data_IF_603938052250
#
_entry.id   IF_603938052250
#
_cell.length_a   1.000
_cell.length_b   1.000
_cell.length_c   1.000
_cell.angle_alpha   90.00
_cell.angle_beta   90.00
_cell.angle_gamma   90.00
#
_symmetry.space_group_name_H-M   'P 1'
#
loop_
_entity.id
_entity.type
_entity.pdbx_description
1 polymer ?
#
# COMPACT_ATOMS: atom_id res chain seq x y z
N UNK A 1 11.29 18.11 -8.99
CA UNK A 1 10.40 19.35 -8.88
C UNK A 1 9.32 18.91 -7.69
N UNK A 2 8.85 18.27 -7.23
CA UNK A 2 7.95 17.88 -6.11
C UNK A 2 8.61 18.04 -4.62
N UNK A 3 9.83 17.47 -4.29
CA UNK A 3 10.27 17.88 -3.48
C UNK A 3 10.68 18.81 -3.32
N UNK A 4 10.97 19.81 -4.11
CA UNK A 4 11.16 21.59 -3.80
C UNK A 4 9.82 22.32 -3.60
N UNK A 5 8.91 21.77 -4.04
CA UNK A 5 7.47 21.94 -3.88
C UNK A 5 6.76 22.02 -2.07
N UNK A 6 6.95 20.73 -1.59
CA UNK A 6 6.91 20.20 -0.66
C UNK A 6 7.41 21.12 0.45
N UNK A 7 9.50 20.74 0.08
CA UNK A 7 10.04 21.93 0.78
C UNK A 7 9.83 23.52 1.23
N UNK A 8 9.23 23.59 -0.22
CA UNK A 8 8.76 25.42 0.04
C UNK A 8 7.29 26.11 0.95
N UNK A 9 6.28 24.49 1.56
CA UNK A 9 5.59 24.75 2.53
C UNK A 9 6.07 25.24 3.91
N UNK A 10 7.74 25.09 3.95
CA UNK A 10 8.02 25.41 5.21
C UNK A 10 8.43 27.38 5.70
N UNK A 11 8.14 27.81 4.34
CA UNK A 11 7.40 29.35 4.89
C UNK A 11 6.57 29.27 5.37
N UNK A 12 5.54 28.47 5.63
CA UNK A 12 4.63 29.07 6.40
C UNK A 12 4.54 28.23 7.98
N UNK A 13 5.36 27.54 7.74
CA UNK A 13 6.03 26.81 9.33
C UNK A 13 7.27 26.36 9.29
N UNK A 14 8.16 26.59 9.98
CA UNK A 14 9.45 25.64 9.89
C UNK A 14 9.61 23.79 10.24
N UNK A 15 8.56 23.80 11.10
CA UNK A 15 8.62 22.63 11.09
C UNK A 15 7.35 21.64 10.27
N UNK A 16 7.00 21.96 9.27
CA UNK A 16 5.77 21.45 8.15
C UNK A 16 6.63 20.25 7.88
N UNK A 17 8.12 20.62 7.58
CA UNK A 17 9.25 19.80 6.60
C UNK A 17 8.85 18.77 7.64
N UNK A 18 8.94 18.22 9.16
CA UNK A 18 9.01 17.29 10.13
C UNK A 18 7.91 16.44 9.89
N UNK A 19 6.56 17.08 9.70
CA UNK A 19 5.01 16.36 9.78
C UNK A 19 5.06 15.95 8.50
N UNK A 20 5.85 16.62 7.27
CA UNK A 20 5.73 15.93 5.66
C UNK A 20 6.99 14.61 6.12
N UNK A 21 7.55 14.74 6.51
CA UNK A 21 8.65 13.49 6.71
C UNK A 21 7.61 12.04 7.81
N UNK A 22 7.04 12.48 8.39
CA UNK A 22 6.23 11.73 9.25
C UNK A 22 5.07 11.38 8.88
N UNK A 23 4.52 11.52 7.97
CA UNK A 23 3.72 11.06 6.78
C UNK A 23 3.94 10.55 5.65
N UNK A 24 5.35 10.72 5.38
CA UNK A 24 5.99 10.16 4.43
C UNK A 24 5.47 11.01 2.51
N UNK A 25 5.26 11.99 3.42
CA UNK A 25 4.78 12.70 1.71
C UNK A 25 5.50 13.16 0.79
N UNK A 26 6.83 13.08 1.42
CA UNK A 26 8.59 12.95 0.44
C UNK A 26 8.94 12.26 -0.25
N UNK A 27 8.00 10.72 0.36
CA UNK A 27 8.27 9.82 -0.40
C UNK A 27 6.93 8.63 -0.47
N UNK A 28 5.94 9.35 -1.80
CA UNK A 28 4.83 8.96 -2.42
C UNK A 28 4.69 7.56 -2.66
N UNK A 29 5.59 6.91 -2.46
CA UNK A 29 5.35 5.22 -3.08
C UNK A 29 4.58 4.63 -2.54
N UNK A 30 4.24 4.41 -1.32
CA UNK A 30 3.22 3.78 -0.29
C UNK A 30 1.65 4.31 -0.83
N UNK A 31 1.10 5.23 -1.41
CA UNK A 31 0.12 6.10 -1.45
C UNK A 31 -0.25 5.83 -2.69
N UNK A 32 0.60 5.72 -4.02
CA UNK A 32 0.33 4.80 -5.08
C UNK A 32 0.35 3.17 -5.11
N UNK A 33 0.93 2.63 -4.19
CA UNK A 33 0.84 1.10 -4.02
C UNK A 33 -0.38 0.48 -3.56
N UNK A 34 -1.16 2.01 -2.34
CA UNK A 34 -2.31 1.65 -2.00
C UNK A 34 -3.66 2.48 -2.93
N UNK A 35 -2.59 3.23 -3.89
CA UNK A 35 -4.06 3.84 -4.71
C UNK A 35 -4.47 3.12 -6.02
N UNK A 36 -3.42 2.61 -6.37
CA UNK A 36 -3.72 1.47 -8.10
C UNK A 36 -4.65 0.75 -7.65
N UNK A 37 -4.72 -0.37 -6.32
CA UNK A 37 -5.40 -1.24 -6.27
C UNK A 37 -7.12 -0.80 -5.81
N UNK A 38 -7.33 -0.21 -5.24
CA UNK A 38 -7.95 0.78 -4.48
C UNK A 38 -9.02 1.07 -6.14
N UNK A 39 -8.15 2.04 -6.93
CA UNK A 39 -8.92 2.30 -8.30
C UNK A 39 -9.35 1.51 -9.10
N UNK A 40 -8.50 0.51 -9.10
CA UNK A 40 -8.76 -1.22 -9.79
C UNK A 40 -10.41 -1.99 -9.57
N UNK A 41 -10.28 -1.86 -8.16
CA UNK A 41 -11.86 -2.01 -7.61
C UNK A 41 -12.82 -1.37 -8.32
N UNK A 42 -12.74 0.63 -8.23
CA UNK A 42 -13.83 1.26 -8.04
C UNK A 42 -14.11 0.86 -9.57
N UNK A 43 -12.80 0.76 -10.76
CA UNK A 43 -13.52 1.49 -11.85
C UNK A 43 -14.01 -0.04 -12.48
N UNK A 44 -13.45 -1.36 -12.32
CA UNK A 44 -14.23 -2.67 -12.25
C UNK A 44 -15.63 -1.92 -11.88
N UNK A 45 -16.01 -1.93 -10.57
CA UNK A 45 -17.17 -1.65 -9.70
C UNK A 45 -18.38 -0.60 -10.37
N UNK A 46 -17.28 0.34 -11.06
CA UNK A 46 -18.75 1.56 -11.91
C UNK A 46 -18.47 1.18 -13.27
N UNK A 47 -18.18 0.01 -13.57
CA UNK A 47 -18.13 -0.72 -14.95
C UNK A 47 -17.46 0.75 -16.37
N UNK A 48 -16.18 0.67 -15.55
CA UNK A 48 -15.44 2.52 -16.25
C UNK A 48 -15.94 3.57 -15.87
N UNK A 49 -16.60 3.40 -15.52
CA UNK A 49 -17.45 4.94 -14.90
C UNK A 49 -18.13 5.20 -13.92
N UNK A 50 -16.96 4.99 -12.49
CA UNK A 50 -17.25 5.35 -11.43
C UNK A 50 -17.70 6.66 -11.30
N UNK A 51 -18.44 7.11 -9.88
CA UNK A 51 -18.72 7.99 -9.54
C UNK A 51 -17.92 9.27 -8.85
N UNK A 52 -17.86 10.27 -9.98
CA UNK A 52 -16.17 11.21 -9.39
C UNK A 52 -16.60 11.00 -7.54
N UNK A 53 -17.59 11.79 -7.15
CA UNK A 53 -17.55 11.71 -5.24
C UNK A 53 -16.91 10.37 -5.05
N UNK A 54 -17.12 9.21 -5.40
CA UNK A 54 -16.64 8.22 -4.84
C UNK A 54 -14.86 8.38 -5.13
N UNK A 55 -14.49 8.85 -6.99
CA UNK A 55 -13.09 8.54 -6.51
C UNK A 55 -12.56 9.65 -5.68
N UNK A 56 -13.39 10.96 -5.81
CA UNK A 56 -12.30 11.78 -4.89
C UNK A 56 -12.57 11.36 -3.00
N UNK A 57 -13.15 10.38 -2.59
CA UNK A 57 -13.72 10.35 -1.36
C UNK A 57 -12.36 9.01 -1.15
N UNK A 58 -12.26 8.14 -2.17
CA UNK A 58 -11.28 6.96 -2.03
C UNK A 58 -10.20 7.97 -1.99
N UNK A 59 -9.67 8.32 -3.37
CA UNK A 59 -8.60 8.97 -3.60
C UNK A 59 -7.90 9.90 -2.53
N UNK A 60 -8.59 10.65 -1.86
CA UNK A 60 -8.19 11.43 -0.34
C UNK A 60 -8.41 10.56 0.78
N UNK A 61 -9.26 9.54 0.96
CA UNK A 61 -8.81 8.09 2.13
C UNK A 61 -7.49 7.80 1.92
N UNK A 62 -7.06 6.79 0.62
CA UNK A 62 -5.89 6.62 0.58
C UNK A 62 -4.60 7.52 1.14
N UNK A 63 -4.50 9.00 0.57
CA UNK A 63 -4.14 9.61 1.12
C UNK A 63 -3.73 9.79 2.57
N UNK A 64 -4.55 10.54 3.08
CA UNK A 64 -5.27 10.36 4.55
C UNK A 64 -4.89 8.66 5.53
N UNK A 65 -5.37 7.87 4.82
CA UNK A 65 -5.03 6.65 5.88
C UNK A 65 -3.62 6.13 5.35
N UNK A 66 -3.20 6.42 4.40
CA UNK A 66 -1.12 5.92 4.15
C UNK A 66 -0.82 6.63 5.57
N UNK A 67 -1.12 8.23 5.61
CA UNK A 67 -0.25 9.11 6.14
C UNK A 67 -0.46 9.05 7.80
N UNK A 68 -1.84 9.16 7.85
CA UNK A 68 -1.93 8.41 9.07
C UNK A 68 -1.43 6.79 9.43
N UNK A 69 -1.33 5.96 8.89
CA UNK A 69 -0.56 4.63 9.10
C UNK A 69 1.08 4.96 8.77
N UNK A 70 1.87 5.70 8.21
CA UNK A 70 3.01 6.32 8.63
C UNK A 70 3.14 6.89 10.19
N UNK A 71 2.28 7.79 10.27
CA UNK A 71 2.31 8.13 12.05
C UNK A 71 2.26 7.51 12.63
N UNK A 72 0.78 6.63 13.19
CA UNK A 72 1.38 5.58 13.86
C UNK A 72 2.24 4.60 13.90
N UNK A 73 2.50 4.24 13.09
CA UNK A 73 3.80 2.75 12.75
C UNK A 73 5.14 3.36 13.17
N UNK A 74 5.40 4.71 13.16
CA UNK A 74 6.57 5.68 13.27
C UNK A 74 6.29 5.63 14.86
N UNK A 75 5.08 6.02 15.52
CA UNK A 75 5.20 6.25 16.95
C UNK A 75 5.29 4.63 17.47
N UNK A 76 4.57 3.57 17.23
CA UNK A 76 4.54 2.19 17.52
C UNK A 76 5.86 1.92 17.51
N UNK A 77 6.63 2.03 16.74
CA UNK A 77 8.23 2.21 16.47
C UNK A 77 9.60 2.49 17.14
N UNK A 78 9.02 4.01 17.64
CA UNK A 78 9.88 4.96 18.24
C UNK A 78 11.18 4.60 19.00
N UNK A 79 10.88 3.42 19.85
CA UNK A 79 11.93 2.95 20.51
C UNK A 79 13.00 2.41 19.57
N UNK A 80 12.40 1.44 18.88
CA UNK A 80 13.38 0.20 17.94
C UNK A 80 13.96 1.00 16.96
N UNK A 81 13.14 2.15 16.12
CA UNK A 81 13.75 3.14 14.94
C UNK A 81 14.98 3.57 15.31
N UNK A 82 15.33 4.16 16.45
CA UNK A 82 16.56 4.43 17.10
C UNK A 82 17.91 3.26 16.57
N UNK A 83 17.83 2.10 16.80
CA UNK A 83 18.86 1.17 16.08
C UNK A 83 18.87 0.70 14.84
N UNK A 84 17.88 1.15 14.04
CA UNK A 84 18.16 0.95 12.22
C UNK A 84 18.56 1.84 11.65
N UNK A 85 19.65 1.88 11.05
CA UNK A 85 20.83 2.59 10.22
C UNK A 85 19.39 3.44 9.25
N UNK A 86 18.52 3.27 8.82
CA UNK A 86 17.68 3.41 8.12
C UNK A 86 16.55 4.60 8.72
N UNK A 87 16.33 4.32 9.83
CA UNK A 87 14.76 4.77 10.60
C UNK A 87 15.91 6.03 11.47
N UNK A 88 16.85 6.10 11.98
CA UNK A 88 17.43 6.72 12.93
C UNK A 88 17.12 8.34 12.85
N UNK A 89 16.78 8.36 11.81
CA UNK A 89 16.96 10.07 11.39
C UNK A 89 15.14 10.74 11.34
N UNK A 90 14.35 9.52 12.23
CA UNK A 90 13.32 9.86 11.69
C UNK A 90 12.43 11.03 12.70
N UNK A 91 11.72 11.48 12.39
CA UNK A 91 11.14 12.89 13.16
C UNK A 91 11.16 12.45 14.62
N UNK A 92 10.34 11.38 14.88
CA UNK A 92 9.62 11.10 16.51
C UNK A 92 11.41 10.53 17.61
N UNK A 93 12.21 10.04 16.23
CA UNK A 93 13.16 9.50 17.31
C UNK A 93 14.35 10.43 17.52
N UNK A 94 14.45 11.22 16.38
CA UNK A 94 14.90 12.91 16.72
C UNK A 94 14.75 13.89 17.69
N UNK A 95 13.46 13.55 17.97
CA UNK A 95 12.87 14.50 18.88
C UNK A 95 11.97 15.73 18.21
N UNK A 96 12.45 15.79 17.47
CA UNK A 96 11.82 17.06 16.22
C UNK A 96 9.95 17.36 16.47
N UNK A 97 9.93 15.84 16.51
CA UNK A 97 8.09 15.75 16.91
C UNK A 97 7.83 14.72 18.51
N UNK A 98 7.10 15.47 18.94
CA UNK A 98 6.46 14.30 20.50
C UNK A 98 5.57 13.50 20.21
N UNK A 99 5.79 12.71 20.78
CA UNK A 99 4.65 11.74 20.82
C UNK A 99 3.07 12.04 21.20
N UNK A 100 3.45 12.83 21.51
CA UNK A 100 2.08 13.60 22.08
C UNK A 100 1.11 14.61 20.45
N UNK A 101 1.94 15.00 19.93
CA UNK A 101 1.72 15.85 18.56
C UNK A 101 1.39 14.46 17.60
N UNK A 102 2.11 13.52 17.48
CA UNK A 102 1.82 12.47 16.60
C UNK A 102 0.32 12.12 16.64
N UNK A 103 0.03 11.61 18.12
CA UNK A 103 -0.92 10.81 18.25
C UNK A 103 -2.23 11.99 17.94
N UNK A 104 -1.78 13.19 18.72
CA UNK A 104 -2.91 14.19 18.29
C UNK A 104 -3.33 14.28 16.26
N UNK A 105 -2.37 14.40 15.85
CA UNK A 105 -2.03 14.26 14.03
C UNK A 105 -2.69 13.33 13.62
N UNK A 106 -2.02 12.17 14.31
CA UNK A 106 -2.95 10.46 13.92
C UNK A 106 -4.23 10.50 13.80
N UNK A 107 -5.34 11.37 14.67
CA UNK A 107 -6.06 11.48 14.90
C UNK A 107 -7.41 12.27 13.93
N UNK A 108 -6.69 13.66 13.97
CA UNK A 108 -6.88 14.18 12.77
C UNK A 108 -6.86 13.77 11.74
N UNK A 109 -5.83 12.95 11.08
CA UNK A 109 -5.98 12.50 9.95
C UNK A 109 -7.04 11.03 9.65
N UNK A 110 -7.21 10.07 11.10
CA UNK A 110 -8.40 9.45 10.68
C UNK A 110 -9.67 10.07 11.00
N UNK A 111 -9.94 11.36 11.66
CA UNK A 111 -10.93 11.99 11.59
C UNK A 111 -11.46 12.72 10.70
N UNK A 112 -10.47 12.85 9.78
CA UNK A 112 -11.28 13.67 8.59
C UNK A 112 -11.30 12.42 7.24
N UNK A 113 -10.42 10.86 7.66
CA UNK A 113 -10.55 10.04 7.08
C UNK A 113 -11.86 9.45 7.00
N UNK A 114 -12.77 9.76 8.34
CA UNK A 114 -13.95 8.88 8.95
C UNK A 114 -14.37 9.58 8.14
N UNK A 115 -14.86 11.01 8.51
CA UNK A 115 -16.06 11.82 7.87
C UNK A 115 -15.68 11.46 6.22
N UNK A 116 -14.46 11.60 5.51
CA UNK A 116 -15.22 10.91 4.07
C UNK A 116 -15.95 9.72 3.96
N UNK A 117 -16.22 8.31 4.51
CA UNK A 117 -16.74 7.50 4.48
C UNK A 117 -17.89 7.83 5.27
N UNK A 118 -17.95 8.64 6.01
CA UNK A 118 -19.49 8.74 6.25
C UNK A 118 -20.36 9.44 5.03
N UNK A 119 -19.89 9.96 4.08
CA UNK A 119 -20.34 10.18 2.72
C UNK A 119 -20.77 9.30 1.28
N UNK A 120 -20.70 8.35 2.16
CA UNK A 120 -20.99 6.90 1.01
C UNK A 120 -21.78 6.20 1.83
N UNK A 121 -22.07 4.72 2.28
CA UNK A 121 -23.61 4.05 1.97
C UNK A 121 -23.13 3.11 3.65
N UNK A 122 -23.71 2.88 4.37
CA UNK A 122 -23.99 1.89 5.51
C UNK A 122 -22.93 0.71 5.32
N UNK A 123 -23.00 0.06 4.68
CA UNK A 123 -21.75 -0.99 4.48
C UNK A 123 -20.41 -0.77 4.18
N UNK A 124 -20.67 0.49 3.63
CA UNK A 124 -19.01 0.46 3.15
C UNK A 124 -18.29 1.66 4.69
N UNK A 125 -19.44 2.16 5.36
CA UNK A 125 -18.98 2.25 6.70
C UNK A 125 -18.75 1.45 7.40
N UNK A 126 -19.54 0.27 7.90
CA UNK A 126 -18.87 -1.03 8.85
C UNK A 126 -18.20 -1.90 8.21
N UNK A 127 -17.68 -1.62 6.96
CA UNK A 127 -16.24 -2.24 6.10
C UNK A 127 -15.16 -1.55 6.83
N UNK A 128 -15.60 -0.26 6.87
CA UNK A 128 -14.21 0.79 7.19
C UNK A 128 -13.79 0.45 9.03
N UNK A 129 -14.52 -0.19 9.30
CA UNK A 129 -14.47 -0.44 11.18
C UNK A 129 -13.89 -1.61 11.12
N UNK A 130 -13.24 -2.71 9.76
CA UNK A 130 -12.47 -3.72 10.02
C UNK A 130 -11.09 -3.44 9.29
N UNK A 131 -11.32 -2.57 8.69
CA UNK A 131 -10.43 -1.47 7.27
C UNK A 131 -9.08 -0.93 9.11
N UNK A 132 -9.89 -0.32 9.90
CA UNK A 132 -9.78 0.32 11.04
C UNK A 132 -8.72 -0.99 11.79
N UNK A 133 -9.45 -1.97 12.39
CA UNK A 133 -8.79 -3.25 12.83
C UNK A 133 -7.68 -3.39 12.24
N UNK A 134 -7.20 -3.54 11.24
CA UNK A 134 -6.48 -4.30 10.33
C UNK A 134 -4.91 -3.77 10.46
N UNK A 135 -5.24 -1.95 10.26
CA UNK A 135 -4.40 -1.15 9.84
C UNK A 135 -3.91 -0.82 12.01
N UNK A 136 -4.81 -0.76 12.41
CA UNK A 136 -4.29 -0.75 14.00
C UNK A 136 -3.96 -1.95 14.53
N UNK A 137 -3.76 -3.10 14.01
CA UNK A 137 -3.01 -3.86 14.73
C UNK A 137 -1.61 -4.62 13.55
N UNK A 138 -1.98 -3.72 12.53
CA UNK A 138 -0.70 -3.60 11.60
C UNK A 138 1.24 -3.75 12.45
N UNK A 139 1.20 -2.61 12.96
CA UNK A 139 2.25 -2.08 13.51
C UNK A 139 3.19 -2.98 14.60
N UNK A 140 1.78 -3.68 15.25
CA UNK A 140 2.05 -4.58 16.27
C UNK A 140 2.77 -6.12 15.83
N UNK A 141 2.56 -6.35 14.62
CA UNK A 141 2.67 -7.63 13.82
C UNK A 141 4.22 -8.34 13.71
N UNK A 142 4.97 -7.86 13.49
CA UNK A 142 6.59 -7.54 13.94
C UNK A 142 6.94 -8.48 15.31
N UNK A 143 6.41 -8.07 16.09
CA UNK A 143 6.59 -8.74 17.43
C UNK A 143 5.97 -10.07 17.30
N UNK A 144 5.24 -10.61 16.57
CA UNK A 144 3.93 -11.60 17.30
C UNK A 144 4.58 -13.03 16.25
N UNK A 145 4.31 -11.84 14.60
CA UNK A 145 4.79 -12.98 13.52
C UNK A 145 5.55 -13.11 12.39
N UNK A 146 6.20 -13.69 11.98
CA UNK A 146 7.56 -13.14 11.04
C UNK A 146 6.51 -13.35 9.55
N UNK A 147 4.91 -12.61 9.50
CA UNK A 147 4.39 -12.48 8.49
C UNK A 147 3.75 -11.22 8.68
N UNK A 148 4.27 -9.78 9.12
CA UNK A 148 3.30 -9.06 8.95
C UNK A 148 3.02 -8.50 8.01
N UNK A 149 3.73 -8.58 6.28
CA UNK A 149 3.45 -8.30 5.09
C UNK A 149 2.09 -8.66 5.12
N UNK A 150 1.85 -9.81 5.59
CA UNK A 150 0.44 -9.96 5.43
C UNK A 150 -1.01 -9.23 5.64
N UNK A 151 -0.41 -8.78 7.31
CA UNK A 151 -1.41 -8.02 7.76
C UNK A 151 -1.27 -6.53 7.18
N UNK A 152 -0.41 -6.15 6.81
CA UNK A 152 -0.09 -5.37 5.56
C UNK A 152 -1.12 -5.23 4.45
N UNK A 153 -0.42 -6.66 3.87
CA UNK A 153 -1.47 -6.48 2.54
C UNK A 153 -2.97 -6.97 2.85
N UNK A 154 -3.58 -7.20 3.86
CA UNK A 154 -4.71 -7.23 3.96
C UNK A 154 -5.40 -5.96 4.51
N UNK A 155 -4.41 -5.29 4.67
CA UNK A 155 -4.83 -3.77 5.44
C UNK A 155 -4.83 -2.64 3.97
N UNK A 156 -4.04 -2.85 3.16
CA UNK A 156 -3.60 -2.14 1.51
C UNK A 156 -4.71 -2.64 0.55
N UNK A 157 -5.12 -4.20 0.69
CA UNK A 157 -6.81 -4.15 -0.04
C UNK A 157 -7.66 -4.12 0.60
N UNK A 158 -7.49 -3.79 1.48
CA UNK A 158 -9.18 -3.33 2.38
C UNK A 158 -10.28 -2.42 1.33
N UNK A 159 -9.90 -1.32 0.96
CA UNK A 159 -10.06 -0.04 0.10
C UNK A 159 -10.65 -0.96 -0.89
N UNK A 160 -10.52 -2.30 -1.41
CA UNK A 160 -11.29 -2.60 -2.82
C UNK A 160 -12.54 -3.12 -2.69
N UNK A 161 -13.31 -4.31 -1.45
CA UNK A 161 -14.13 -4.55 -0.41
C UNK A 161 -14.85 -3.35 -0.39
N UNK A 162 -14.60 -2.11 0.36
CA UNK A 162 -15.29 -0.81 0.46
C UNK A 162 -15.39 -0.05 -0.79
N UNK A 163 -14.80 0.13 -1.83
CA UNK A 163 -14.85 0.48 -3.00
C UNK A 163 -16.17 -0.15 -3.97
N UNK A 164 -16.02 -1.28 -4.02
CA UNK A 164 -17.20 -2.22 -4.81
C UNK A 164 -18.46 -1.90 -3.76
N UNK A 165 -18.50 -1.89 -2.09
CA UNK A 165 -20.04 -1.42 -1.81
C UNK A 165 -20.32 0.30 -1.81
N UNK A 166 -19.48 1.02 -2.01
CA UNK A 166 -19.79 2.32 -1.98
C UNK A 166 -20.23 2.58 -3.77
N UNK A 167 -19.90 1.69 -4.79
CA UNK A 167 -19.92 2.44 -6.17
C UNK A 167 -21.44 1.17 -6.42
N UNK A 168 -21.58 0.29 -5.98
CA UNK A 168 -22.35 -0.74 -6.32
C UNK A 168 -23.59 -0.97 -5.13
N UNK A 169 -23.28 -0.95 -3.64
CA UNK A 169 -24.58 -1.15 -3.17
C UNK A 169 -24.22 -2.78 -2.57
N UNK A 170 -23.45 -3.27 -2.69
CA UNK A 170 -23.12 -4.66 -2.81
C UNK A 170 -21.82 -5.44 -2.80
N UNK A 171 -21.41 -6.25 -2.27
CA UNK A 171 -20.31 -6.80 -2.04
C UNK A 171 -19.84 -8.31 -3.35
N UNK A 172 -19.68 -8.61 -4.15
CA UNK A 172 -19.95 -9.44 -5.03
C UNK A 172 -18.57 -10.33 -4.75
N UNK A 173 -18.90 -12.11 -4.73
CA UNK A 173 -18.13 -12.71 -4.18
C UNK A 173 -16.49 -12.81 -5.16
N UNK A 174 -16.91 -12.25 -6.33
CA UNK A 174 -15.37 -12.10 -7.47
C UNK A 174 -14.20 -11.04 -6.72
N UNK A 175 -15.10 -10.14 -6.38
CA UNK A 175 -14.11 -8.89 -5.60
C UNK A 175 -12.92 -9.16 -4.60
N UNK A 176 -13.67 -10.56 -3.86
CA UNK A 176 -12.54 -10.57 -3.45
C UNK A 176 -11.48 -11.64 -4.15
N UNK A 177 -10.94 -11.98 -5.22
CA UNK A 177 -10.23 -12.27 -6.16
C UNK A 177 -9.50 -11.21 -6.61
N UNK A 178 -9.81 -10.16 -6.88
CA UNK A 178 -9.05 -8.86 -6.51
C UNK A 178 -8.28 -8.52 -5.12
N UNK A 179 -8.98 -8.20 -4.02
CA UNK A 179 -8.59 -8.45 -2.77
C UNK A 179 -7.13 -9.50 -2.83
N UNK A 180 -7.80 -10.62 -2.84
CA UNK A 180 -6.44 -11.68 -2.62
C UNK A 180 -5.38 -11.25 -3.95
N UNK A 181 -5.31 -11.35 -4.65
CA UNK A 181 -4.38 -10.86 -6.09
C UNK A 181 -3.50 -9.16 -5.17
N UNK A 182 -3.62 -8.70 -4.80
CA UNK A 182 -3.11 -7.53 -4.02
C UNK A 182 -2.41 -7.59 -2.83
N UNK A 183 -3.14 -8.34 -1.68
CA UNK A 183 -2.37 -8.86 -0.80
C UNK A 183 -1.39 -9.55 -1.31
N UNK A 184 -1.71 -10.90 -2.03
CA UNK A 184 -0.51 -11.09 -2.54
C UNK A 184 0.71 -10.94 -2.83
N UNK A 185 0.34 -10.08 -3.48
CA UNK A 185 1.04 -9.00 -4.56
C UNK A 185 1.62 -8.30 -3.59
N UNK A 186 1.14 -7.23 -2.46
CA UNK A 186 1.68 -6.60 -1.26
C UNK A 186 2.48 -7.49 -0.33
N UNK A 187 2.27 -8.81 -0.19
CA UNK A 187 3.20 -9.68 0.38
C UNK A 187 4.75 -9.56 -0.49
N UNK A 188 4.61 -9.59 -1.78
CA UNK A 188 5.61 -10.10 -2.63
C UNK A 188 6.38 -8.77 -2.89
N UNK A 189 6.11 -7.27 -2.76
CA UNK A 189 6.84 -6.27 -2.96
C UNK A 189 7.68 -5.87 -1.59
N UNK A 190 6.25 -5.86 -0.55
CA UNK A 190 7.09 -5.59 0.70
C UNK A 190 8.02 -6.62 1.36
N UNK A 191 8.51 -7.88 0.54
CA UNK A 191 9.55 -8.80 1.11
C UNK A 191 10.53 -8.33 0.14
N UNK A 192 10.23 -7.52 -0.56
CA UNK A 192 11.78 -6.61 -1.32
C UNK A 192 11.77 -5.35 -0.49
N UNK A 193 11.53 -4.70 0.22
CA UNK A 193 11.22 -3.77 1.17
C UNK A 193 11.82 -4.19 2.17
N UNK A 194 11.57 -5.28 2.83
CA UNK A 194 12.00 -5.82 4.48
C UNK A 194 13.68 -6.20 3.93
N UNK A 195 14.05 -7.09 2.45
CA UNK A 195 15.37 -7.47 2.23
C UNK A 195 16.80 -6.30 2.42
N UNK A 196 16.46 -5.45 2.61
CA UNK A 196 17.66 -4.29 2.58
C UNK A 196 17.56 -4.63 4.26
N UNK A 197 16.73 -4.34 5.04
CA UNK A 197 17.57 -4.15 6.28
C UNK A 197 16.98 -5.98 6.74
N UNK A 198 17.40 -6.50 6.36
CA UNK A 198 17.08 -8.08 6.79
C UNK A 198 18.18 -8.34 8.06
N UNK A 199 19.47 -7.96 7.78
CA UNK A 199 21.12 -8.56 8.60
C UNK A 199 20.62 -7.69 9.72
N UNK A 200 20.52 -6.19 9.91
CA UNK A 200 19.64 -5.69 11.32
C UNK A 200 18.43 -6.10 12.60
N UNK A 201 17.67 -6.13 11.54
CA UNK A 201 16.42 -7.00 11.73
C UNK A 201 16.68 -7.96 12.75
N UNK A 202 17.34 -8.98 11.99
CA UNK A 202 18.06 -9.85 12.89
C UNK A 202 18.56 -9.91 14.50
N UNK A 203 19.32 -8.83 14.26
CA UNK A 203 20.46 -8.29 15.77
C UNK A 203 19.60 -7.87 16.65
N UNK A 204 18.51 -7.17 16.16
CA UNK A 204 17.46 -6.60 17.43
C UNK A 204 16.05 -7.71 17.66
N UNK A 205 15.73 -8.78 17.19
CA UNK A 205 15.02 -9.78 17.04
C UNK A 205 13.23 -9.77 16.09
N UNK A 206 13.59 -8.32 14.98
CA UNK A 206 12.10 -8.30 14.55
C UNK A 206 12.33 -9.19 13.76
N UNK A 207 11.12 -9.29 12.89
CA UNK A 207 10.29 -10.54 12.37
C UNK A 207 10.23 -10.19 11.12
N UNK A 208 10.26 -10.13 9.95
CA UNK A 208 9.56 -10.30 8.66
C UNK A 208 9.80 -11.45 7.98
N UNK A 209 8.99 -10.96 6.59
CA UNK A 209 8.92 -12.09 5.31
C UNK A 209 10.10 -12.61 4.79
N UNK A 210 11.38 -11.11 4.53
CA UNK A 210 12.81 -11.34 4.37
C UNK A 210 13.08 -12.45 5.41
N UNK A 211 13.37 -12.39 6.61
CA UNK A 211 13.66 -13.15 7.50
C UNK A 211 13.22 -14.33 7.19
N UNK A 212 11.68 -14.49 7.27
CA UNK A 212 11.05 -16.09 7.21
C UNK A 212 11.51 -17.13 6.06
N UNK A 213 11.40 -16.30 4.95
CA UNK A 213 11.89 -16.88 3.34
C UNK A 213 13.33 -17.36 3.97
N UNK A 214 14.30 -16.45 3.86
CA UNK A 214 15.67 -16.80 4.05
C UNK A 214 16.18 -16.58 2.46
N UNK A 215 16.89 -18.01 2.25
CA UNK A 215 17.46 -17.92 0.58
C UNK A 215 16.48 -17.85 -0.49
N UNK A 216 15.19 -18.72 -0.39
CA UNK A 216 13.85 -18.40 -1.34
C UNK A 216 13.33 -17.64 -1.80
N UNK A 217 13.58 -16.27 -0.66
CA UNK A 217 12.83 -15.03 -1.03
C UNK A 217 12.68 -14.85 -2.32
N UNK A 218 13.26 -14.48 -3.29
CA UNK A 218 13.16 -13.99 -4.69
C UNK A 218 11.99 -15.07 -5.54
N UNK A 219 12.43 -16.30 -5.02
CA UNK A 219 11.60 -17.68 -5.93
C UNK A 219 10.07 -17.27 -5.36
N UNK A 220 10.06 -17.05 -3.81
CA UNK A 220 8.33 -17.01 -2.91
C UNK A 220 8.05 -15.75 -3.73
N UNK A 221 8.57 -14.71 -3.78
CA UNK A 221 8.11 -13.34 -3.88
C UNK A 221 7.35 -13.87 -5.47
N UNK A 222 8.73 -14.17 -6.57
CA UNK A 222 8.29 -14.19 -8.13
C UNK A 222 6.83 -15.39 -7.75
N UNK A 223 6.79 -16.28 -7.06
CA UNK A 223 4.92 -16.90 -6.54
C UNK A 223 3.93 -16.28 -6.66
N UNK A 224 4.73 -15.72 -5.60
CA UNK A 224 3.56 -15.01 -5.00
C UNK A 224 2.80 -13.80 -6.17
N UNK A 225 3.83 -13.08 -6.93
CA UNK A 225 3.20 -12.37 -7.92
C UNK A 225 2.78 -13.05 -9.05
N UNK A 226 3.03 -14.31 -9.84
CA UNK A 226 2.45 -15.05 -10.53
C UNK A 226 0.84 -15.87 -10.01
N UNK A 227 0.77 -16.25 -8.57
CA UNK A 227 -0.33 -15.97 -7.92
C UNK A 227 -1.17 -14.80 -8.00
N UNK A 228 -0.87 -13.85 -7.81
CA UNK A 228 -1.40 -12.46 -8.03
C UNK A 228 -2.36 -12.33 -9.53
N UNK A 229 -1.20 -12.22 -10.61
CA UNK A 229 -1.41 -12.62 -11.67
C UNK A 229 -2.75 -13.78 -11.94
N UNK A 230 -2.37 -14.42 -11.49
CA UNK A 230 -3.58 -15.66 -11.71
C UNK A 230 -4.57 -15.35 -11.22
N UNK A 231 -5.33 -14.52 -9.93
CA UNK A 231 -6.32 -14.47 -9.27
C UNK A 231 -7.09 -13.30 -10.10
N UNK A 232 -5.56 -12.38 -10.64
CA UNK A 232 -6.49 -11.04 -11.28
C UNK A 232 -6.88 -11.56 -12.66
N UNK A 233 -6.26 -12.44 -13.51
CA UNK A 233 -7.37 -13.17 -14.68
C UNK A 233 -8.28 -14.36 -14.52
N UNK A 234 -8.14 -14.40 -13.29
CA UNK A 234 -9.79 -15.23 -12.89
C UNK A 234 -11.07 -14.19 -12.51
N UNK A 235 -10.36 -13.08 -11.98
CA UNK A 235 -11.08 -11.98 -11.81
C UNK A 235 -11.92 -11.09 -13.35
N UNK A 236 -10.69 -11.11 -14.14
CA UNK A 236 -10.67 -10.21 -15.57
C UNK A 236 -11.87 -11.25 -16.02
N UNK A 237 -11.85 -12.59 -15.86
CA UNK A 237 -12.84 -13.80 -16.74
C UNK A 237 -14.34 -13.38 -16.28
N UNK A 238 -13.90 -13.72 -14.68
CA UNK A 238 -15.49 -13.08 -14.17
C UNK A 238 -16.25 -11.68 -14.46
N UNK A 239 -15.62 -10.49 -14.50
CA UNK A 239 -15.90 -9.15 -14.81
C UNK A 239 -16.15 -8.80 -16.69
N UNK A 240 -15.76 -10.09 -16.98
CA UNK A 240 -15.66 -10.36 -18.41
C UNK A 240 -14.58 -8.96 -19.00
N UNK A 241 -13.52 -9.24 -18.34
CA UNK A 241 -12.48 -7.90 -19.02
C UNK A 241 -11.49 -8.38 -20.39
N UNK A 242 -11.58 -7.50 -21.15
CA UNK A 242 -10.74 -7.92 -22.56
C UNK A 242 -9.49 -8.03 -22.70
N UNK A 243 -9.22 -7.98 -24.19
CA UNK A 243 -7.61 -7.61 -24.34
C UNK A 243 -6.87 -6.82 -23.79
N UNK A 244 -7.13 -5.44 -23.57
CA UNK A 244 -6.37 -3.97 -23.07
C UNK A 244 -6.19 -4.80 -21.56
N UNK A 245 -7.24 -5.28 -20.69
CA UNK A 245 -7.10 -5.69 -19.64
C UNK A 245 -5.91 -6.84 -19.62
N UNK A 246 -5.70 -7.73 -20.34
CA UNK A 246 -4.79 -8.69 -20.66
C UNK A 246 -3.49 -8.25 -20.79
N UNK A 247 -3.32 -6.95 -21.63
CA UNK A 247 -2.17 -6.13 -21.96
C UNK A 247 -1.39 -5.68 -20.58
N UNK A 248 -2.50 -5.39 -20.03
CA UNK A 248 -1.99 -4.57 -18.92
C UNK A 248 -1.38 -5.73 -17.97
N UNK A 249 -1.93 -6.83 -17.59
CA UNK A 249 -1.38 -8.19 -16.82
C UNK A 249 -0.56 -8.45 -17.41
N UNK A 250 -0.06 -8.55 -18.84
CA UNK A 250 1.11 -8.63 -19.25
C UNK A 250 2.48 -7.79 -19.41
N UNK A 251 2.14 -6.34 -19.40
CA UNK A 251 2.90 -5.41 -18.73
C UNK A 251 3.90 -5.09 -17.30
N UNK A 252 2.64 -5.96 -16.56
CA UNK A 252 3.45 -6.15 -14.84
C UNK A 252 3.92 -7.13 -15.19
N UNK A 253 3.42 -8.15 -15.94
CA UNK A 253 4.56 -9.55 -15.85
C UNK A 253 5.73 -9.28 -16.17
N UNK A 254 6.34 -8.30 -17.44
CA UNK A 254 7.32 -8.07 -17.56
C UNK A 254 7.98 -6.95 -16.66
N UNK A 255 7.12 -6.21 -15.99
CA UNK A 255 8.09 -4.97 -14.23
C UNK A 255 8.49 -7.03 -13.40
N UNK A 256 7.73 -7.61 -13.03
CA UNK A 256 7.91 -8.79 -12.25
C UNK A 256 9.13 -9.34 -12.52
N UNK A 257 9.12 -10.05 -13.91
CA UNK A 257 10.63 -10.62 -14.47
C UNK A 257 11.46 -9.78 -14.19
N UNK A 258 11.67 -7.87 -14.50
CA UNK A 258 12.69 -7.07 -14.37
C UNK A 258 13.27 -7.50 -12.94
N UNK A 259 12.31 -7.00 -12.37
CA UNK A 259 12.12 -6.99 -10.35
C UNK A 259 13.23 -8.38 -10.09
N UNK A 260 12.28 -9.47 -10.46
CA UNK A 260 13.19 -10.77 -10.37
C UNK A 260 14.42 -11.33 -10.68
N UNK A 261 14.83 -10.75 -12.44
CA UNK A 261 16.33 -10.37 -12.74
C UNK A 261 17.01 -9.55 -11.98
N UNK A 262 16.56 -7.85 -11.58
CA UNK A 262 17.38 -6.66 -11.16
C UNK A 262 17.69 -7.23 -9.56
N UNK A 263 16.94 -8.02 -8.85
CA UNK A 263 17.30 -8.43 -7.49
C UNK A 263 18.42 -9.59 -7.66
N UNK A 264 18.73 -10.29 -8.52
CA UNK A 264 19.53 -11.47 -8.36
C UNK A 264 20.77 -11.50 -7.47
N UNK A 265 21.62 -10.26 -7.21
CA UNK A 265 22.93 -10.40 -6.37
C UNK A 265 22.41 -9.78 -5.01
N UNK A 266 21.08 -9.32 -4.72
CA UNK A 266 20.48 -9.08 -3.18
C UNK A 266 21.07 -8.20 -2.91
N UNK A 267 21.69 -7.03 -3.91
CA UNK A 267 22.32 -5.69 -3.38
C UNK A 267 20.76 -4.88 -2.44
N UNK A 268 21.31 -4.78 -1.04
CA UNK A 268 20.17 -3.29 -0.65
C UNK A 268 19.64 -2.83 -1.26
N UNK A 269 20.41 -2.09 -1.97
CA UNK A 269 19.50 -0.69 -2.60
C UNK A 269 19.02 -1.61 -4.39
N UNK A 270 19.37 -2.46 -4.91
CA UNK A 270 18.40 -2.80 -6.07
C UNK A 270 16.93 -3.30 -5.56
N UNK A 271 17.47 -4.09 -4.02
CA UNK A 271 16.12 -4.59 -3.73
C UNK A 271 15.02 -3.50 -3.04
N UNK A 272 15.66 -2.92 -2.27
CA UNK A 272 14.51 -1.29 -2.48
C UNK A 272 14.15 -0.52 -3.69
N UNK A 273 14.83 0.05 -4.94
CA UNK A 273 14.20 0.34 -6.09
C UNK A 273 13.31 -1.13 -6.98
N UNK A 274 13.29 -2.54 -6.36
CA UNK A 274 12.85 -3.55 -7.60
C UNK A 274 11.41 -3.24 -6.05
N UNK A 275 11.16 -2.84 -5.10
CA UNK A 275 10.11 -2.31 -4.43
C UNK A 275 9.67 -1.05 -4.96
N UNK A 276 10.55 -0.04 -5.05
CA UNK A 276 9.94 0.94 -5.62
C UNK A 276 9.33 0.80 -7.20
N UNK A 277 9.51 0.37 -8.28
CA UNK A 277 9.19 -0.03 -9.87
C UNK A 277 7.88 -0.65 -9.41
N UNK A 278 7.25 -1.31 -9.01
CA UNK A 278 6.34 -2.13 -8.72
C UNK A 278 4.88 -1.13 -8.62
N UNK A 279 5.07 0.11 -8.91
CA UNK A 279 4.39 1.20 -8.83
C UNK A 279 4.00 1.07 -10.45
N UNK A 280 4.98 0.34 -11.05
CA UNK A 280 4.86 0.47 -12.70
C UNK A 280 3.61 -0.72 -12.76
N UNK A 281 3.67 -1.78 -12.20
CA UNK A 281 3.30 -3.10 -12.39
C UNK A 281 2.04 -2.54 -12.18
N UNK A 282 1.30 -1.86 -10.95
CA UNK A 282 0.34 -1.25 -10.21
C UNK A 282 -0.57 -0.73 -11.34
N UNK A 283 0.06 0.46 -11.88
CA UNK A 283 -0.21 1.56 -12.90
C UNK A 283 -0.86 0.90 -14.08
N UNK A 284 0.39 0.08 -14.88
CA UNK A 284 -0.02 -1.09 -16.12
C UNK A 284 -1.17 -2.05 -15.82
N UNK A 285 -1.32 -2.18 -15.13
CA UNK A 285 -3.27 -2.75 -14.92
C UNK A 285 -4.13 -1.62 -14.81
N UNK A 286 -3.56 -0.96 -13.70
CA UNK A 286 -5.40 0.24 -13.65
C UNK A 286 -5.18 0.87 -15.33
N UNK A 287 -4.07 1.19 -16.05
CA UNK A 287 -4.62 1.85 -17.36
C UNK A 287 -4.87 0.63 -18.46
N UNK A 288 -4.53 -0.86 -17.85
CA UNK A 288 -5.00 -2.03 -18.92
C UNK A 288 -6.71 -2.01 -18.31
N UNK A 289 -7.27 -1.99 -17.10
CA UNK A 289 -8.34 -1.63 -16.69
C UNK A 289 -9.61 -0.24 -17.37
N UNK A 290 -8.59 0.50 -17.37
CA UNK A 290 -9.53 1.95 -17.80
C UNK A 290 -9.90 1.79 -19.38
N UNK A 291 -8.91 1.42 -20.10
CA UNK A 291 -8.98 1.58 -21.81
C UNK A 291 -9.74 0.27 -22.12
N UNK A 292 -9.45 -0.85 -21.24
CA UNK A 292 -10.56 -2.03 -21.40
C UNK A 292 -12.36 -1.00 -21.58
N UNK A 293 -12.40 -0.91 -20.46
CA UNK A 293 -13.39 -0.25 -20.75
C UNK A 293 -14.28 1.03 -21.66
N UNK A 294 -12.99 1.68 -21.56
CA UNK A 294 -13.04 2.83 -22.58
C UNK A 294 -13.27 2.35 -24.22
N UNK A 295 -12.71 1.80 -24.30
CA UNK A 295 -13.03 1.00 -26.11
C UNK A 295 -14.27 0.02 -26.04
N UNK A 296 -14.94 -0.26 -25.06
CA UNK A 296 -16.53 -0.99 -25.33
C UNK A 296 -17.30 -0.15 -25.64
#
# INVERSE_FOLDING_TARGET
MYQRLLKSLNRLNPRVWDFIQLTRMDKPIGIYLLLWPTLWALWIAGKGSPSLTNIVIFVLGVVLTRAGGCVINDWADRKVDGHVKRTEQRPLVSGKISSKEALVFFAVLMGISFLLVLLTNASTILLSLGGLALAASYPFMKRYTYSPQVVLGAAFSWGMPMAFTAETGHLPATAWLLYIANLLWTVGYDTYYAMPDRDDDLKIGVKSTAILFGDADRVIILTLQGLALACLLLAGARFELGGWFHLGLLAAAGCFAWEFWYTRDRDRMKCFKAFLHNHWAGLAIFVGIVVDYAVR
#
